data_IF_140049769275
#
_entry.id   IF_140049769275
#
_cell.length_a   1.000
_cell.length_b   1.000
_cell.length_c   1.000
_cell.angle_alpha   90.00
_cell.angle_beta   90.00
_cell.angle_gamma   90.00
#
_symmetry.space_group_name_H-M   'P 1'
#
loop_
_entity.id
_entity.type
_entity.pdbx_description
1 polymer ?
#
# COMPACT_ATOMS: atom_id res chain seq x y z
N UNK A 1 20.11 -8.28 -20.87
CA UNK A 1 20.27 -7.33 -19.61
C UNK A 1 20.67 -6.10 -20.64
N UNK A 2 19.83 -5.59 -19.97
CA UNK A 2 19.55 -4.19 -20.36
C UNK A 2 21.06 -3.03 -20.40
N UNK A 3 21.61 -2.53 -21.17
CA UNK A 3 22.51 -0.99 -20.74
C UNK A 3 22.16 0.14 -20.91
N UNK A 4 22.34 0.77 -20.10
CA UNK A 4 22.28 2.48 -20.18
C UNK A 4 23.35 3.29 -20.36
N UNK A 5 23.40 3.42 -21.85
CA UNK A 5 24.21 4.73 -22.73
C UNK A 5 23.89 6.03 -22.47
N UNK A 6 25.02 6.37 -21.42
CA UNK A 6 25.24 7.99 -21.17
C UNK A 6 26.46 8.79 -22.10
N UNK A 7 25.94 9.67 -22.91
CA UNK A 7 26.63 10.69 -23.35
C UNK A 7 26.48 11.98 -23.08
N UNK A 8 27.55 12.78 -21.85
CA UNK A 8 27.17 13.96 -21.90
C UNK A 8 27.70 14.98 -22.30
N UNK A 9 28.30 16.12 -21.81
CA UNK A 9 28.91 16.85 -22.23
C UNK A 9 27.67 18.38 -23.18
N UNK A 10 26.68 18.30 -22.47
CA UNK A 10 25.86 19.55 -23.08
C UNK A 10 25.25 20.12 -21.90
N UNK A 11 25.34 21.30 -21.87
CA UNK A 11 24.50 21.94 -20.49
C UNK A 11 22.98 21.60 -20.53
N UNK A 12 22.49 20.94 -19.63
CA UNK A 12 20.87 21.10 -19.52
C UNK A 12 20.56 22.67 -19.14
N UNK A 13 19.43 22.69 -19.91
CA UNK A 13 18.48 24.17 -19.75
C UNK A 13 16.84 23.62 -20.02
N UNK A 14 15.50 23.70 -19.40
CA UNK A 14 14.60 23.58 -19.48
C UNK A 14 14.14 22.82 -17.82
N UNK A 15 12.52 22.89 -17.85
CA UNK A 15 11.62 22.42 -16.81
C UNK A 15 11.11 21.27 -16.75
N UNK A 16 11.39 20.56 -15.82
CA UNK A 16 11.39 18.77 -15.48
C UNK A 16 10.16 19.14 -14.34
N UNK A 17 8.75 18.53 -15.24
CA UNK A 17 7.83 18.04 -13.83
C UNK A 17 8.27 17.08 -13.09
N UNK A 18 8.56 16.37 -11.57
CA UNK A 18 8.63 15.84 -10.94
C UNK A 18 6.95 14.75 -11.04
N UNK A 19 7.88 13.61 -11.42
CA UNK A 19 6.70 12.44 -11.50
C UNK A 19 6.39 12.03 -9.72
N UNK A 20 4.87 11.64 -9.35
CA UNK A 20 5.10 11.29 -8.29
C UNK A 20 5.72 10.32 -7.38
N UNK A 21 6.50 10.05 -6.32
CA UNK A 21 7.20 9.24 -5.68
C UNK A 21 6.70 7.83 -5.61
N UNK A 22 7.37 6.17 -6.11
CA UNK A 22 7.03 4.99 -6.00
C UNK A 22 5.91 5.02 -4.00
N UNK A 23 7.24 5.18 -3.26
CA UNK A 23 7.24 5.48 -1.61
C UNK A 23 6.60 6.10 -1.15
N UNK A 24 6.01 7.56 -1.79
CA UNK A 24 4.76 8.53 -1.23
C UNK A 24 3.37 7.47 -1.45
N UNK A 25 3.28 7.21 -2.65
CA UNK A 25 2.00 6.71 -3.75
C UNK A 25 1.61 5.60 -3.08
N UNK A 26 2.01 4.35 -2.39
CA UNK A 26 1.70 3.27 -1.82
C UNK A 26 1.23 3.72 -0.41
N UNK A 27 1.57 3.96 0.34
CA UNK A 27 0.92 4.54 1.91
C UNK A 27 -0.67 5.47 1.40
N UNK A 28 -0.22 6.78 0.54
CA UNK A 28 -1.30 7.35 0.38
C UNK A 28 -2.83 6.65 -0.09
N UNK A 29 -2.42 5.32 -0.94
CA UNK A 29 -3.03 4.86 -1.69
C UNK A 29 -4.13 4.20 -0.72
N UNK A 30 -3.08 3.35 0.25
CA UNK A 30 -3.79 2.17 1.33
C UNK A 30 -4.33 3.79 2.40
N UNK A 31 -4.06 4.65 2.83
CA UNK A 31 -4.55 5.74 3.51
C UNK A 31 -6.14 5.87 3.51
N UNK A 32 -6.59 5.71 1.94
CA UNK A 32 -7.66 5.87 1.47
C UNK A 32 -9.09 4.85 2.35
N UNK A 33 -8.64 3.76 2.65
CA UNK A 33 -8.72 2.80 3.42
C UNK A 33 -9.40 3.10 5.00
N UNK A 34 -8.94 4.60 5.27
CA UNK A 34 -9.22 5.40 7.07
C UNK A 34 -11.24 5.98 6.61
N UNK A 35 -11.36 6.19 5.19
CA UNK A 35 -12.52 6.88 5.50
C UNK A 35 -13.88 5.98 4.03
N UNK A 36 -14.85 6.35 4.48
CA UNK A 36 -15.64 5.75 3.61
C UNK A 36 -16.13 6.96 2.23
N UNK A 37 -15.49 8.35 2.81
CA UNK A 37 -15.39 9.31 1.74
C UNK A 37 -14.74 8.51 0.34
N UNK A 38 -15.07 9.45 -1.06
CA UNK A 38 -13.88 9.54 -2.03
C UNK A 38 -13.08 10.10 -1.90
N UNK A 39 -12.04 9.60 -2.09
CA UNK A 39 -10.52 9.97 -2.28
C UNK A 39 -10.20 10.83 -3.62
N UNK A 40 -9.16 11.51 -4.14
CA UNK A 40 -8.94 11.29 -5.25
C UNK A 40 -7.04 11.66 -5.11
N UNK A 41 -6.38 11.33 -5.49
CA UNK A 41 -5.19 11.10 -5.74
C UNK A 41 -4.48 11.93 -6.72
N UNK A 42 -3.27 13.03 -6.75
CA UNK A 42 -2.74 13.20 -8.32
C UNK A 42 -1.32 13.00 -8.15
N UNK A 43 -1.06 12.96 -9.85
CA UNK A 43 0.37 12.91 -9.53
C UNK A 43 0.96 11.10 -9.21
N UNK A 44 0.37 10.11 -9.29
CA UNK A 44 0.60 8.98 -9.19
C UNK A 44 1.11 8.53 -9.92
N UNK A 45 2.27 7.30 -9.33
CA UNK A 45 3.16 7.08 -11.10
C UNK A 45 2.78 5.72 -11.23
N UNK A 46 2.76 5.57 -12.94
CA UNK A 46 2.69 4.02 -13.04
C UNK A 46 3.51 3.55 -13.22
N UNK A 47 3.62 2.83 -12.12
CA UNK A 47 4.68 1.91 -11.69
C UNK A 47 3.52 0.85 -11.67
N UNK A 48 4.63 -1.11 -11.66
CA UNK A 48 3.69 -2.08 -11.53
C UNK A 48 3.45 -2.41 -9.76
N UNK A 49 4.22 -1.58 -8.19
CA UNK A 49 4.15 -2.00 -7.14
C UNK A 49 2.65 -0.73 -7.05
N UNK A 50 2.42 0.07 -7.71
CA UNK A 50 0.95 1.10 -7.66
C UNK A 50 0.04 -0.14 -8.24
N UNK A 51 0.45 -0.27 -9.14
CA UNK A 51 -0.91 -1.66 -10.32
C UNK A 51 -1.11 -2.74 -9.24
N UNK A 52 -0.13 -2.90 -8.31
CA UNK A 52 -0.11 -4.60 -7.52
C UNK A 52 -1.35 -3.40 -5.85
N UNK A 53 -1.05 -3.04 -5.39
CA UNK A 53 -1.88 -2.40 -4.47
C UNK A 53 -3.25 -1.77 -4.83
N UNK A 54 -3.34 -1.65 -6.01
CA UNK A 54 -4.64 -0.67 -6.61
C UNK A 54 -5.60 -2.55 -7.00
N UNK A 55 -4.76 -3.52 -7.10
CA UNK A 55 -5.26 -4.67 -7.25
C UNK A 55 -5.73 -4.86 -5.69
N UNK A 56 -4.81 -4.84 -4.95
CA UNK A 56 -4.98 -5.22 -3.46
C UNK A 56 -6.29 -4.92 -2.77
N UNK A 57 -6.48 -3.43 -3.05
CA UNK A 57 -7.23 -2.37 -2.37
C UNK A 57 -8.51 -2.83 -3.00
N UNK A 58 -9.07 -3.34 -4.60
CA UNK A 58 -10.23 -3.89 -5.07
C UNK A 58 -10.70 -4.84 -4.53
N UNK A 59 -9.54 -6.08 -4.52
CA UNK A 59 -9.71 -7.60 -3.99
C UNK A 59 -10.47 -7.02 -2.39
N UNK A 60 -10.15 -5.70 -1.22
CA UNK A 60 -11.17 -5.61 -0.70
C UNK A 60 -12.11 -5.05 -0.64
N UNK A 61 -12.50 -4.61 -1.65
CA UNK A 61 -13.68 -4.00 -1.94
C UNK A 61 -13.62 -2.22 -2.02
N UNK A 62 -12.50 -2.20 -2.14
CA UNK A 62 -12.29 -0.61 -2.39
C UNK A 62 -13.09 -0.10 -3.86
N UNK A 63 -14.07 0.55 -4.59
CA UNK A 63 -13.43 1.26 -5.90
C UNK A 63 -12.31 1.86 -6.05
N UNK A 64 -11.06 1.80 -7.08
CA UNK A 64 -10.14 1.88 -7.55
C UNK A 64 -9.86 2.27 -8.72
N UNK A 65 -10.14 3.25 -9.38
CA UNK A 65 -9.84 3.96 -11.25
C UNK A 65 -9.00 4.77 -10.80
N UNK A 66 -8.01 4.44 -12.43
CA UNK A 66 -7.34 5.53 -12.74
C UNK A 66 -8.38 6.38 -14.20
N UNK A 67 -8.52 8.00 -13.62
CA UNK A 67 -8.81 8.49 -15.09
C UNK A 67 -8.19 8.32 -16.44
N UNK A 68 -8.91 7.86 -17.35
CA UNK A 68 -8.52 7.88 -18.83
C UNK A 68 -7.84 9.44 -19.25
N UNK A 69 -8.61 10.57 -19.28
CA UNK A 69 -8.16 11.57 -19.69
C UNK A 69 -6.91 12.16 -18.48
N UNK A 70 -6.83 11.81 -17.29
CA UNK A 70 -5.76 12.71 -16.56
C UNK A 70 -5.05 10.82 -15.67
N UNK A 71 -4.28 10.19 -16.84
CA UNK A 71 -3.28 8.96 -16.08
C UNK A 71 -2.56 8.75 -14.98
N UNK A 72 -1.92 9.61 -14.65
CA UNK A 72 -1.78 9.80 -12.68
C UNK A 72 -2.44 9.99 -12.03
N UNK A 73 -3.83 10.46 -12.32
CA UNK A 73 -5.00 10.61 -11.43
C UNK A 73 -5.49 9.12 -11.13
N UNK A 74 -5.65 8.94 -10.06
CA UNK A 74 -6.50 7.57 -8.84
C UNK A 74 -7.86 8.03 -8.24
N UNK A 75 -8.96 7.63 -8.27
CA UNK A 75 -9.96 7.89 -7.56
C UNK A 75 -10.54 6.47 -6.93
N UNK A 76 -10.60 6.95 -5.62
CA UNK A 76 -10.71 5.88 -4.60
C UNK A 76 -11.96 5.88 -3.90
N UNK A 77 -12.66 4.98 -3.31
CA UNK A 77 -14.12 4.75 -2.32
C UNK A 77 -13.92 3.43 -1.55
N UNK A 78 -13.74 3.38 -0.49
CA UNK A 78 -13.42 2.30 0.58
C UNK A 78 -14.88 2.47 1.09
N UNK A 79 -15.83 3.12 0.64
CA UNK A 79 -17.43 2.78 1.44
C UNK A 79 -17.72 1.56 1.61
N UNK A 80 -17.42 0.57 0.93
CA UNK A 80 -18.08 -0.64 0.64
C UNK A 80 -16.72 -1.73 0.49
N UNK A 81 -15.83 -2.06 1.93
CA UNK A 81 -14.96 -2.55 2.40
C UNK A 81 -15.56 -3.83 2.44
N UNK A 82 -15.92 -4.63 2.51
CA UNK A 82 -16.37 -5.99 2.76
C UNK A 82 -15.56 -6.88 3.44
N UNK A 83 -14.21 -6.94 2.94
CA UNK A 83 -13.05 -7.90 3.84
C UNK A 83 -12.18 -6.97 4.26
N UNK A 84 -11.82 -6.68 5.86
CA UNK A 84 -10.80 -6.43 6.43
C UNK A 84 -9.55 -7.41 6.40
N UNK A 85 -9.35 -8.54 4.95
CA UNK A 85 -8.52 -9.20 4.80
C UNK A 85 -7.38 -8.94 3.47
N UNK A 86 -6.17 -9.56 3.82
CA UNK A 86 -4.96 -9.12 2.40
C UNK A 86 -4.25 -10.71 1.97
N UNK A 87 -4.83 -10.96 1.46
CA UNK A 87 -4.62 -12.77 0.70
C UNK A 87 -3.29 -12.96 0.59
N UNK A 88 -2.63 -14.08 1.07
CA UNK A 88 -0.88 -14.38 0.74
C UNK A 88 -0.57 -13.98 -0.98
N UNK A 89 -2.12 -14.35 -1.95
CA UNK A 89 -1.85 -14.29 -3.41
C UNK A 89 -1.41 -12.63 -4.14
N UNK A 90 -2.09 -11.59 -3.45
CA UNK A 90 -1.24 -10.23 -3.70
C UNK A 90 -0.72 -10.06 -2.91
N UNK A 91 -0.39 -10.13 -1.34
CA UNK A 91 0.74 -9.83 -0.35
C UNK A 91 1.98 -10.58 -0.60
N UNK A 92 2.34 -11.51 -1.25
CA UNK A 92 3.27 -12.53 -2.01
C UNK A 92 4.21 -11.54 -2.35
N UNK A 93 4.07 -10.66 -3.47
CA UNK A 93 4.75 -9.73 -4.44
C UNK A 93 5.04 -8.67 -4.20
N UNK A 94 4.63 -8.23 -3.31
CA UNK A 94 4.74 -6.79 -2.81
C UNK A 94 4.38 -6.61 -1.29
N UNK A 95 5.95 -6.64 -0.60
CA UNK A 95 6.19 -6.11 0.70
C UNK A 95 5.29 -4.73 1.53
N UNK A 96 5.08 -4.08 0.41
CA UNK A 96 4.73 -2.70 0.52
C UNK A 96 3.26 -3.26 0.94
N UNK A 97 2.44 -4.17 0.99
CA UNK A 97 1.15 -4.49 1.67
C UNK A 97 0.53 -4.33 2.76
N UNK A 98 2.26 -4.89 3.47
CA UNK A 98 1.71 -4.73 5.00
C UNK A 98 0.94 -2.90 5.13
N UNK A 99 1.45 -2.47 4.13
CA UNK A 99 1.17 -0.90 4.81
C UNK A 99 -0.75 -0.98 4.93
N UNK A 100 -1.53 -1.95 4.55
CA UNK A 100 -3.34 -2.04 4.60
C UNK A 100 -3.69 -2.12 6.15
N UNK A 101 -2.27 -2.85 7.15
CA UNK A 101 -2.82 -2.95 8.43
C UNK A 101 -2.79 -1.90 9.28
N UNK A 102 -2.32 -1.01 9.44
CA UNK A 102 -2.85 0.08 10.07
C UNK A 102 -4.19 0.39 10.02
N UNK A 103 -4.51 0.96 8.37
CA UNK A 103 -5.33 1.18 8.53
C UNK A 103 -6.65 0.42 8.18
N UNK A 104 -6.71 -0.69 8.06
CA UNK A 104 -7.82 -1.75 8.49
C UNK A 104 -7.94 -1.98 9.90
N UNK A 105 -7.08 -1.61 10.79
CA UNK A 105 -7.03 -1.61 12.36
C UNK A 105 -7.97 -0.98 13.05
N UNK A 106 -7.45 0.62 12.26
CA UNK A 106 -7.89 1.43 12.73
C UNK A 106 -9.58 1.78 12.50
N UNK A 107 -9.64 1.22 11.49
CA UNK A 107 -11.30 1.95 10.72
C UNK A 107 -12.00 0.46 11.20
N UNK A 108 -11.60 -0.51 11.04
CA UNK A 108 -12.27 -1.89 11.22
C UNK A 108 -12.01 -2.67 12.53
N UNK A 109 -11.53 -2.17 13.41
CA UNK A 109 -11.02 -2.71 14.74
C UNK A 109 -10.21 -4.31 14.69
N UNK A 110 -10.57 -4.85 13.59
CA UNK A 110 -9.75 -5.87 13.39
C UNK A 110 -8.95 -5.98 11.85
N UNK A 111 -8.15 -6.58 12.02
CA UNK A 111 -6.99 -6.73 10.51
C UNK A 111 -6.68 -8.23 10.05
N UNK A 112 -6.43 -9.32 8.77
CA UNK A 112 -5.43 -10.05 8.55
C UNK A 112 -5.27 -9.73 7.35
N UNK A 113 -4.26 -9.94 7.71
CA UNK A 113 -2.69 -9.32 6.38
C UNK A 113 -1.83 -10.79 6.32
N UNK A 114 -1.49 -11.47 5.29
CA UNK A 114 -0.54 -12.01 5.09
C UNK A 114 0.48 -11.37 5.36
N UNK A 115 1.91 -12.46 5.81
CA UNK A 115 3.27 -11.78 5.77
C UNK A 115 3.87 -12.01 4.49
N UNK A 116 4.03 -11.21 4.26
CA UNK A 116 4.98 -11.19 2.37
C UNK A 116 5.63 -11.93 2.37
N UNK A 117 5.81 -12.65 1.20
CA UNK A 117 6.60 -13.74 0.49
C UNK A 117 8.05 -12.79 1.06
N UNK A 118 9.20 -13.85 1.12
CA UNK A 118 10.56 -13.54 1.09
C UNK A 118 10.91 -12.77 -0.29
N UNK A 119 11.49 -11.77 -0.07
CA UNK A 119 12.20 -11.25 -1.24
C UNK A 119 13.69 -11.78 -1.43
N UNK A 120 13.93 -12.21 -2.50
CA UNK A 120 15.16 -12.42 -3.06
C UNK A 120 16.55 -11.62 -2.50
N UNK A 121 16.51 -10.39 -1.70
CA UNK A 121 17.05 -9.64 -1.42
C UNK A 121 17.21 -9.42 0.04
N UNK A 122 17.01 -10.59 0.45
CA UNK A 122 17.22 -10.36 2.46
C UNK A 122 16.03 -10.24 3.12
N UNK A 123 15.94 -10.83 4.29
CA UNK A 123 14.74 -10.60 5.27
C UNK A 123 14.68 -9.09 5.66
N UNK A 124 13.40 -8.39 4.87
CA UNK A 124 12.83 -7.21 5.53
C UNK A 124 11.59 -7.05 6.35
N UNK A 125 12.56 -7.60 8.00
CA UNK A 125 11.11 -7.38 8.91
C UNK A 125 10.04 -6.75 8.98
N UNK A 126 8.84 -7.09 9.34
CA UNK A 126 7.33 -6.04 9.39
C UNK A 126 7.75 -6.03 10.32
N UNK A 127 8.64 -6.37 11.67
CA UNK A 127 8.22 -6.15 12.95
C UNK A 127 8.08 -4.86 14.03
N UNK A 128 8.87 -3.76 12.87
CA UNK A 128 8.44 -2.27 13.46
C UNK A 128 7.00 -2.08 13.10
N UNK A 129 6.17 -2.27 12.34
CA UNK A 129 5.04 -1.64 12.02
C UNK A 129 4.10 -2.53 13.34
N UNK A 130 4.15 -3.93 13.44
CA UNK A 130 3.83 -4.82 14.53
C UNK A 130 4.21 -3.83 16.11
N UNK A 131 5.41 -3.65 16.18
CA UNK A 131 5.59 -3.17 17.28
C UNK A 131 5.35 -1.41 17.98
N UNK A 132 5.42 -0.48 16.88
CA UNK A 132 4.16 0.50 16.53
C UNK A 132 3.11 0.47 16.72
N UNK A 133 2.30 -0.47 16.42
CA UNK A 133 0.96 -0.81 16.41
C UNK A 133 0.28 -1.38 18.16
N UNK A 134 1.32 -2.45 18.28
CA UNK A 134 1.08 -3.29 19.58
C UNK A 134 1.79 -1.90 20.88
N UNK A 135 2.36 -0.88 20.81
CA UNK A 135 2.92 -0.07 21.65
C UNK A 135 1.37 1.14 21.71
N UNK A 136 0.84 1.02 20.67
CA UNK A 136 -0.57 2.14 20.77
C UNK A 136 -1.65 1.26 21.26
N UNK A 137 -1.63 -0.08 21.35
CA UNK A 137 -2.41 -0.91 22.36
C UNK A 137 -3.13 -1.97 21.43
N UNK A 138 -2.88 -2.38 20.04
CA UNK A 138 -3.34 -3.22 19.54
C UNK A 138 -3.08 -4.54 20.10
N UNK A 139 -3.19 -5.68 19.84
CA UNK A 139 -3.58 -7.33 20.21
C UNK A 139 -2.94 -7.85 18.74
N UNK A 140 -1.41 -8.34 18.91
CA UNK A 140 -1.13 -8.58 17.43
C UNK A 140 -0.13 -10.08 17.57
N UNK A 141 -1.05 -10.90 16.31
CA UNK A 141 -0.31 -12.48 16.68
C UNK A 141 0.30 -12.80 15.44
N UNK A 142 0.86 -13.40 15.28
CA UNK A 142 1.48 -13.70 13.81
C UNK A 142 1.63 -15.51 13.75
N UNK A 143 0.49 -15.77 13.13
CA UNK A 143 -0.30 -17.46 13.25
C UNK A 143 -0.12 -17.77 11.37
N UNK A 144 0.07 -18.83 11.16
CA UNK A 144 0.37 -19.30 10.03
C UNK A 144 0.27 -18.53 8.92
N UNK A 145 1.76 -17.76 8.51
CA UNK A 145 1.89 -17.12 7.93
C UNK A 145 0.93 -15.86 7.86
N UNK A 146 -0.20 -15.76 9.00
CA UNK A 146 -0.80 -13.92 9.08
C UNK A 146 -0.30 -13.43 9.58
N UNK A 147 -0.68 -12.26 9.94
CA UNK A 147 -0.53 -11.27 11.20
C UNK A 147 -2.10 -10.95 11.09
N UNK A 148 -2.33 -11.61 12.44
CA UNK A 148 -4.10 -10.96 13.13
C UNK A 148 -4.00 -10.34 13.96
N UNK A 149 -4.80 -8.57 13.73
CA UNK A 149 -4.50 -8.07 14.64
C UNK A 149 -5.81 -7.72 14.99
N UNK A 150 -6.17 -7.00 16.49
CA UNK A 150 -7.30 -6.74 17.27
C UNK A 150 -6.81 -5.38 17.78
N UNK A 151 -7.49 -4.70 17.86
CA UNK A 151 -8.01 -3.19 18.63
C UNK A 151 -8.53 -3.39 19.91
N UNK A 152 -7.49 -4.05 20.77
CA UNK A 152 -8.73 -4.17 21.92
C UNK A 152 -9.09 -2.65 22.67
N UNK A 153 -10.38 -2.91 22.30
CA UNK A 153 -11.06 -1.02 23.04
C UNK A 153 -10.25 -0.58 24.29
N UNK A 154 -9.74 0.19 23.82
CA UNK A 154 -9.35 1.19 24.74
C UNK A 154 -10.77 1.77 25.35
N UNK A 155 -10.65 1.50 26.92
CA UNK A 155 -11.76 2.18 27.52
C UNK A 155 -11.05 3.34 28.08
#
# INVERSE_FOLDING_TARGET
MDKLLIRGGRQLNGDVTISGAKNAALPELCAALLTAEPVTLTNVPRLQDVSTTLKLLRNMGVSAERSESAPDTVALNAASVTSPEAPYDLVKTMRASILVLGPLLARFGEATVSLPGGCAIGSRPVDQHIKGLQAMGADIRVEHGYILADRKSVV
#
